data_IF_850076338399
#
_entry.id   IF_850076338399
#
_cell.length_a   1.000
_cell.length_b   1.000
_cell.length_c   1.000
_cell.angle_alpha   90.00
_cell.angle_beta   90.00
_cell.angle_gamma   90.00
#
_symmetry.space_group_name_H-M   'P 1'
#
loop_
_entity.id
_entity.type
_entity.pdbx_description
1 polymer ?
#
# COMPACT_ATOMS: atom_id res chain seq x y z
N UNK A 1 -3.77 -2.01 8.24
CA UNK A 1 -4.65 -1.34 7.60
C UNK A 1 -3.66 -0.87 6.24
N UNK A 2 -4.53 -0.68 5.02
CA UNK A 2 -3.94 -0.12 4.66
C UNK A 2 -4.02 1.46 4.12
N UNK A 3 -4.92 1.90 4.18
CA UNK A 3 -5.19 2.92 4.30
C UNK A 3 -4.11 3.87 5.68
N UNK A 4 -4.00 3.37 6.58
CA UNK A 4 -2.97 3.40 7.58
C UNK A 4 -1.53 3.55 6.84
N UNK A 5 -1.15 2.89 5.96
CA UNK A 5 0.05 2.69 5.15
C UNK A 5 0.08 3.77 4.20
N UNK A 6 -0.86 4.10 3.28
CA UNK A 6 -1.10 4.80 2.42
C UNK A 6 -1.03 6.44 3.00
N UNK A 7 -1.38 6.91 4.66
CA UNK A 7 -1.20 7.69 5.04
C UNK A 7 0.24 7.63 5.82
N UNK A 8 1.03 6.34 6.16
CA UNK A 8 2.54 7.00 6.43
C UNK A 8 3.12 7.41 4.70
N UNK A 9 2.70 6.73 3.53
CA UNK A 9 3.72 7.00 2.71
C UNK A 9 3.29 8.62 2.53
N UNK A 10 2.13 9.34 2.59
CA UNK A 10 1.73 10.99 2.33
C UNK A 10 2.21 11.33 3.58
N UNK A 11 2.51 11.06 4.55
CA UNK A 11 3.65 11.59 5.84
C UNK A 11 4.93 11.88 5.19
N UNK A 12 5.72 10.68 4.68
CA UNK A 12 6.45 10.60 3.84
C UNK A 12 7.17 11.57 2.72
N UNK A 13 6.22 11.77 2.08
CA UNK A 13 6.20 12.36 0.98
C UNK A 13 6.61 13.76 1.34
N UNK A 14 5.35 14.24 2.27
CA UNK A 14 5.41 15.83 2.51
C UNK A 14 6.47 16.12 3.38
N UNK A 15 7.64 14.88 4.10
CA UNK A 15 8.82 15.23 4.77
C UNK A 15 9.82 15.31 3.54
N UNK A 16 9.73 14.52 2.84
CA UNK A 16 10.25 14.47 1.89
C UNK A 16 10.69 15.80 0.58
N UNK A 17 9.46 16.74 1.05
CA UNK A 17 9.16 17.80 0.08
C UNK A 17 8.92 17.65 -1.47
N UNK A 18 8.18 15.96 -1.74
CA UNK A 18 8.10 15.39 -2.97
C UNK A 18 6.59 15.30 -3.05
N UNK A 19 5.73 15.55 -4.35
CA UNK A 19 4.77 14.86 -4.46
C UNK A 19 4.73 13.00 -5.45
N UNK A 20 3.94 12.31 -4.19
CA UNK A 20 3.57 11.18 -5.03
C UNK A 20 2.52 11.09 -5.65
N UNK A 21 2.48 10.10 -6.98
CA UNK A 21 1.53 9.98 -7.62
C UNK A 21 1.65 8.18 -7.65
N UNK A 22 0.32 7.59 -6.72
CA UNK A 22 0.14 6.40 -6.75
C UNK A 22 -0.54 5.57 -8.27
N UNK A 23 0.90 4.82 -8.72
CA UNK A 23 0.58 4.03 -10.47
C UNK A 23 -0.18 2.98 -9.82
N UNK A 24 0.26 1.78 -9.15
CA UNK A 24 -0.19 0.58 -8.76
C UNK A 24 -0.34 0.46 -7.09
N UNK A 25 -1.46 -0.20 -6.46
CA UNK A 25 -1.72 -1.21 -5.30
C UNK A 25 -1.11 -2.64 -5.74
N UNK A 26 -0.15 -2.83 -4.77
CA UNK A 26 -0.08 -4.14 -5.05
C UNK A 26 -0.24 -5.24 -3.29
N UNK A 27 -0.39 -6.39 -3.28
CA UNK A 27 -0.88 -6.96 -2.65
C UNK A 27 -0.05 -8.63 -2.49
N UNK A 28 -0.22 -9.54 -1.55
CA UNK A 28 0.35 -10.86 -1.84
C UNK A 28 -0.40 -11.44 -3.29
N UNK A 29 0.96 -12.39 -3.49
CA UNK A 29 0.40 -12.88 -5.05
C UNK A 29 -0.95 -14.01 -4.89
N UNK A 30 -0.98 -15.14 -6.28
CA UNK A 30 -2.36 -15.90 -6.17
C UNK A 30 -1.90 -17.12 -5.33
N UNK A 31 -0.58 -17.53 -5.36
CA UNK A 31 -0.11 -18.46 -4.37
C UNK A 31 -0.37 -18.38 -2.52
N UNK A 32 -0.93 -17.02 -2.34
CA UNK A 32 -1.00 -16.43 -1.09
C UNK A 32 -2.66 -16.18 -0.80
N UNK A 33 -3.48 -16.85 -1.06
CA UNK A 33 -4.91 -16.55 -1.52
C UNK A 33 -5.40 -16.07 -0.18
N UNK A 34 -6.40 -14.71 0.07
CA UNK A 34 -7.38 -14.60 1.28
C UNK A 34 -8.56 -15.32 0.97
N UNK A 35 -8.81 -15.77 2.29
CA UNK A 35 -9.78 -16.23 2.46
C UNK A 35 -11.07 -15.21 2.74
N UNK A 36 -12.22 -15.24 2.27
CA UNK A 36 -13.09 -14.69 2.65
C UNK A 36 -13.59 -14.07 3.88
N UNK A 37 -13.62 -15.61 4.42
CA UNK A 37 -14.18 -15.83 5.63
C UNK A 37 -13.19 -15.71 6.83
N UNK A 38 -11.69 -15.06 6.82
CA UNK A 38 -10.43 -14.97 7.16
C UNK A 38 -9.37 -13.55 6.54
N UNK A 39 -10.11 -12.14 6.50
CA UNK A 39 -9.60 -10.79 5.97
C UNK A 39 -8.75 -10.67 6.39
N UNK A 40 -8.12 -11.16 7.80
CA UNK A 40 -7.19 -10.42 8.81
C UNK A 40 -5.77 -11.15 8.11
N UNK A 41 -5.72 -12.87 7.24
CA UNK A 41 -4.82 -13.00 6.40
C UNK A 41 -4.00 -11.87 5.32
N UNK A 42 -5.09 -11.08 4.79
CA UNK A 42 -4.77 -9.91 4.09
C UNK A 42 -3.38 -9.01 4.90
N UNK A 43 -2.17 -9.50 5.20
CA UNK A 43 -1.58 -9.02 5.48
C UNK A 43 -0.11 -8.11 4.92
N UNK A 44 -0.09 -8.31 3.60
CA UNK A 44 0.68 -7.59 2.21
C UNK A 44 0.22 -6.49 2.02
N UNK A 45 1.24 -5.21 1.83
CA UNK A 45 0.28 -3.90 1.99
C UNK A 45 1.56 -3.68 0.93
N UNK A 46 1.39 -3.00 -0.56
CA UNK A 46 3.00 -2.35 -1.17
C UNK A 46 1.98 -1.06 -2.35
N UNK A 47 2.51 0.04 -2.30
CA UNK A 47 2.35 0.95 -3.54
C UNK A 47 3.73 0.94 -4.15
N UNK A 48 3.18 1.11 -5.41
CA UNK A 48 4.21 1.47 -6.46
C UNK A 48 4.08 3.15 -6.77
N UNK A 49 4.93 3.69 -6.64
CA UNK A 49 4.29 5.51 -6.54
C UNK A 49 5.74 6.22 -7.60
N UNK A 50 5.21 7.10 -8.02
CA UNK A 50 5.89 8.00 -9.04
C UNK A 50 6.17 9.19 -8.28
N UNK A 51 7.46 9.54 -8.19
CA UNK A 51 7.74 11.45 -7.89
C UNK A 51 7.50 12.24 -8.66
N UNK A 52 6.41 13.27 -8.92
CA UNK A 52 6.21 14.15 -9.78
C UNK A 52 7.64 15.21 -9.82
#
# INVERSE_FOLDING_TARGET
>A
SEDLFQKILFGASQDAGRDLQILRRVSQPPDHPVLLSYPEAQYLKGFVCRVV
#
